data_IF_124826051782
#
_entry.id   IF_124826051782
#
_cell.length_a   1.000
_cell.length_b   1.000
_cell.length_c   1.000
_cell.angle_alpha   90.00
_cell.angle_beta   90.00
_cell.angle_gamma   90.00
#
_symmetry.space_group_name_H-M   'P 1'
#
loop_
_entity.id
_entity.type
_entity.pdbx_description
1 polymer ?
#
# COMPACT_ATOMS: atom_id res chain seq x y z
N UNK A 1 -18.85 0.31 11.84
CA UNK A 1 -18.85 -0.26 10.47
C UNK A 1 -19.57 -1.86 9.97
N UNK A 2 -19.98 -2.09 10.23
CA UNK A 2 -20.97 -3.24 10.34
C UNK A 2 -22.20 -2.73 8.98
N UNK A 3 -22.54 -1.92 9.79
CA UNK A 3 -24.03 -1.12 8.96
C UNK A 3 -23.60 -0.11 7.89
N UNK A 4 -22.57 0.45 7.96
CA UNK A 4 -22.29 1.38 7.07
C UNK A 4 -22.32 0.20 5.46
N UNK A 5 -20.82 -0.72 5.74
CA UNK A 5 -20.99 -1.86 4.71
C UNK A 5 -22.13 -2.22 3.73
N UNK A 6 -22.89 -3.03 4.64
CA UNK A 6 -24.15 -3.07 4.49
C UNK A 6 -25.20 -2.38 3.66
N UNK A 7 -25.32 -1.01 4.14
CA UNK A 7 -25.75 -0.05 3.06
C UNK A 7 -25.55 0.43 1.70
N UNK A 8 -23.94 0.16 2.05
CA UNK A 8 -23.00 0.37 0.74
C UNK A 8 -23.11 -0.96 -0.24
N UNK A 9 -23.44 -2.11 0.06
CA UNK A 9 -23.64 -3.02 -0.75
C UNK A 9 -24.84 -3.31 -1.22
N UNK A 10 -26.36 -2.68 -0.26
CA UNK A 10 -27.66 -2.68 -0.60
C UNK A 10 -28.09 -2.66 -1.85
N UNK A 11 -27.21 -1.38 -2.52
CA UNK A 11 -27.63 -1.22 -4.28
C UNK A 11 -26.33 -1.46 -5.35
N UNK A 12 -25.53 -2.44 -4.69
CA UNK A 12 -25.01 -2.88 -5.73
C UNK A 12 -25.22 -4.17 -6.41
N UNK A 13 -25.56 -3.97 -7.57
CA UNK A 13 -26.54 -4.98 -8.60
C UNK A 13 -26.10 -5.68 -9.25
N UNK A 14 -24.10 -6.08 -8.96
CA UNK A 14 -23.58 -6.70 -9.65
C UNK A 14 -22.93 -7.68 -9.33
N UNK A 15 -23.08 -8.96 -9.79
CA UNK A 15 -22.24 -10.15 -8.88
C UNK A 15 -21.27 -9.91 -8.31
N UNK A 16 -20.93 -10.17 -7.21
CA UNK A 16 -19.37 -10.42 -6.37
C UNK A 16 -18.56 -8.87 -6.29
N UNK A 17 -19.34 -7.72 -7.44
CA UNK A 17 -19.08 -6.35 -6.41
C UNK A 17 -19.15 -6.00 -5.18
N UNK A 18 -18.86 -5.87 -4.35
CA UNK A 18 -18.80 -5.16 -2.93
C UNK A 18 -18.03 -4.72 -2.57
N UNK A 19 -18.42 -4.03 -1.18
CA UNK A 19 -17.66 -2.97 -0.02
C UNK A 19 -17.21 -4.68 1.03
N UNK A 20 -15.62 -4.17 1.60
CA UNK A 20 -15.74 -4.99 2.73
C UNK A 20 -15.29 -3.85 3.73
N UNK A 21 -15.26 -3.93 5.23
CA UNK A 21 -14.72 -3.48 5.85
C UNK A 21 -13.61 -3.84 6.11
N UNK A 22 -12.49 -2.82 6.64
CA UNK A 22 -11.30 -2.96 7.03
C UNK A 22 -10.75 -2.27 8.30
N UNK A 23 -10.49 -3.81 9.33
CA UNK A 23 -10.01 -3.54 10.28
C UNK A 23 -9.13 -2.37 10.65
N UNK A 24 -9.31 -1.50 11.87
CA UNK A 24 -8.64 -0.38 11.76
C UNK A 24 -8.41 0.10 13.31
N UNK A 25 -7.16 0.25 13.76
CA UNK A 25 -7.36 0.74 15.39
C UNK A 25 -6.95 1.96 15.28
N UNK A 26 -7.40 2.74 16.31
CA UNK A 26 -7.28 4.03 16.90
C UNK A 26 -5.75 4.61 17.19
N UNK A 27 -5.03 5.48 16.36
CA UNK A 27 -3.82 5.77 17.20
C UNK A 27 -3.83 7.36 17.68
N UNK A 28 -4.12 7.50 18.71
CA UNK A 28 -3.93 8.20 19.60
C UNK A 28 -5.01 9.57 19.32
N UNK A 29 -5.27 9.83 17.92
CA UNK A 29 -6.77 10.84 17.88
C UNK A 29 -7.84 10.11 17.19
N UNK A 30 -8.91 10.80 17.61
CA UNK A 30 -10.07 10.25 16.86
C UNK A 30 -10.57 10.07 15.40
N UNK A 31 -9.43 10.66 14.62
CA UNK A 31 -9.20 10.81 13.18
C UNK A 31 -7.65 10.14 12.42
N UNK A 32 -7.25 9.76 13.27
CA UNK A 32 -5.56 8.96 13.10
C UNK A 32 -5.84 7.35 13.54
N UNK A 33 -5.62 6.53 12.42
CA UNK A 33 -5.98 4.88 12.83
C UNK A 33 -4.82 4.35 12.00
N UNK A 34 -4.15 3.12 12.72
CA UNK A 34 -3.09 1.76 12.26
C UNK A 34 -4.06 1.16 11.63
N UNK A 35 -4.21 0.58 10.56
CA UNK A 35 -4.89 -0.26 9.09
C UNK A 35 -3.31 -1.63 8.98
N UNK A 36 -3.39 -2.68 9.18
CA UNK A 36 -2.49 -3.68 9.28
C UNK A 36 -2.99 -4.44 7.79
N UNK A 37 -2.29 -4.63 6.86
CA UNK A 37 -2.71 -5.39 5.39
C UNK A 37 -1.84 -6.86 5.78
N UNK A 38 -2.76 -7.24 6.03
CA UNK A 38 -2.16 -9.26 6.94
C UNK A 38 -2.04 -9.89 5.36
N UNK A 39 -1.09 -9.53 4.68
CA UNK A 39 0.01 -10.21 3.55
C UNK A 39 1.11 -10.45 3.41
N UNK A 40 1.78 -11.23 2.62
CA UNK A 40 3.52 -10.87 2.11
C UNK A 40 3.11 -11.00 0.58
N UNK A 41 2.13 -10.41 -0.09
CA UNK A 41 2.17 -10.21 -1.52
C UNK A 41 2.15 -9.03 -1.61
N UNK A 42 2.76 -8.94 -2.71
CA UNK A 42 3.28 -7.46 -3.43
C UNK A 42 1.66 -6.56 -3.39
N UNK A 43 1.67 -5.54 -3.24
CA UNK A 43 0.78 -4.17 -3.50
C UNK A 43 0.91 -3.17 -4.18
N UNK A 44 0.25 -2.32 -4.93
CA UNK A 44 0.72 -1.66 -5.59
C UNK A 44 0.56 0.05 -4.94
N UNK A 45 0.89 0.79 -4.91
CA UNK A 45 0.55 2.07 -4.44
C UNK A 45 0.41 2.64 -6.06
N UNK A 46 -1.23 3.30 -6.24
CA UNK A 46 -1.34 4.04 -7.31
C UNK A 46 -1.59 5.69 -7.32
N UNK A 47 -1.41 6.22 -7.83
CA UNK A 47 -1.41 7.50 -7.44
C UNK A 47 -1.49 8.29 -9.07
N UNK A 48 -2.65 8.97 -9.08
CA UNK A 48 -3.05 9.47 -10.66
C UNK A 48 -2.88 11.11 -11.13
N UNK A 49 -1.75 11.82 -10.02
CA UNK A 49 -1.29 13.50 -10.05
C UNK A 49 -2.40 14.39 -9.34
N UNK A 50 -2.11 15.33 -9.35
CA UNK A 50 -2.28 16.54 -9.18
C UNK A 50 -3.24 17.09 -9.93
N UNK A 51 -3.33 16.92 -11.15
CA UNK A 51 -4.11 18.00 -12.32
C UNK A 51 -4.83 16.77 -12.81
N UNK A 52 -5.50 17.05 -13.82
CA UNK A 52 -6.66 16.77 -14.57
C UNK A 52 -6.80 15.02 -15.06
N UNK A 53 -7.22 14.04 -14.33
CA UNK A 53 -6.70 12.40 -14.63
C UNK A 53 -7.40 11.93 -15.14
N UNK A 54 -7.93 11.39 -16.42
CA UNK A 54 -8.84 10.99 -17.14
C UNK A 54 -8.30 9.29 -17.42
N UNK A 55 -8.88 8.27 -16.91
CA UNK A 55 -8.05 7.16 -18.26
C UNK A 55 -9.33 6.61 -19.39
N UNK A 56 -10.12 7.19 -19.27
CA UNK A 56 -10.96 7.48 -21.05
C UNK A 56 -11.42 6.11 -21.80
N UNK A 57 -11.35 5.05 -20.81
CA UNK A 57 -11.68 3.83 -21.12
C UNK A 57 -12.15 3.15 -19.53
N UNK A 58 -12.68 1.94 -19.66
CA UNK A 58 -13.12 0.56 -19.13
C UNK A 58 -11.55 -0.15 -18.87
N UNK A 59 -11.12 -0.32 -18.14
CA UNK A 59 -10.29 -1.97 -17.77
C UNK A 59 -10.98 -3.14 -17.40
N UNK A 60 -10.81 -4.13 -17.90
CA UNK A 60 -11.44 -5.55 -17.44
C UNK A 60 -10.22 -6.56 -16.96
N UNK A 61 -9.90 -6.67 -16.02
CA UNK A 61 -8.90 -7.53 -15.57
C UNK A 61 -9.88 -9.23 -15.86
N UNK A 62 -8.75 -10.43 -16.39
CA UNK A 62 -9.54 -11.54 -16.75
C UNK A 62 -8.66 -12.21 -15.50
N UNK A 63 -7.61 -11.82 -14.61
CA UNK A 63 -7.37 -13.03 -13.89
C UNK A 63 -6.91 -12.37 -12.73
N UNK A 64 -6.95 -11.27 -12.74
CA UNK A 64 -7.16 -10.30 -11.18
C UNK A 64 -8.20 -9.74 -10.63
N UNK A 65 -8.46 -10.67 -9.28
CA UNK A 65 -9.46 -9.65 -8.61
C UNK A 65 -9.05 -8.34 -7.74
N UNK A 66 -9.35 -7.15 -8.26
CA UNK A 66 -8.96 -6.50 -7.53
C UNK A 66 -9.57 -5.85 -6.38
N UNK A 67 -8.38 -5.39 -5.30
CA UNK A 67 -8.96 -5.19 -3.91
C UNK A 67 -8.57 -3.65 -3.56
N UNK A 68 -9.44 -2.98 -4.10
CA UNK A 68 -8.95 -1.25 -3.70
C UNK A 68 -9.32 -0.71 -2.81
N UNK A 69 -8.49 -0.09 -2.46
CA UNK A 69 -8.68 1.35 -0.97
C UNK A 69 -8.22 1.88 -1.31
N UNK A 70 -8.95 3.52 -1.03
CA UNK A 70 -8.55 4.64 -1.57
C UNK A 70 -8.25 5.41 -0.63
N UNK A 71 -7.35 6.38 -0.41
CA UNK A 71 -6.76 7.72 0.45
C UNK A 71 -6.50 8.60 -0.43
N UNK A 72 -7.13 9.50 0.83
CA UNK A 72 -7.00 10.90 0.59
C UNK A 72 -8.42 11.53 1.56
N UNK A 73 -8.87 13.37 0.62
CA UNK A 73 -9.28 13.49 1.30
C UNK A 73 -11.34 12.87 1.52
N UNK A 74 -11.46 12.78 2.21
CA UNK A 74 -12.44 11.94 2.88
C UNK A 74 -13.89 12.40 2.26
N UNK A 75 -13.69 13.75 1.94
CA UNK A 75 -15.07 14.64 1.18
C UNK A 75 -14.85 14.69 -0.40
N UNK A 76 -13.87 14.35 -0.74
CA UNK A 76 -13.43 13.97 -2.54
C UNK A 76 -14.14 12.82 -2.67
N UNK A 77 -15.19 13.12 -4.11
CA UNK A 77 -16.53 12.65 -4.84
C UNK A 77 -15.40 11.74 -5.69
N UNK A 78 -15.50 10.37 -5.70
CA UNK A 78 -14.70 9.41 -6.75
C UNK A 78 -15.60 9.00 -7.67
N UNK A 79 -15.79 9.45 -8.98
CA UNK A 79 -17.27 8.44 -9.45
C UNK A 79 -16.89 7.29 -10.00
N UNK A 80 -17.30 6.04 -9.83
CA UNK A 80 -17.11 4.81 -10.46
C UNK A 80 -18.04 4.05 -10.88
N UNK A 81 -18.08 3.85 -12.00
CA UNK A 81 -18.80 3.16 -13.32
C UNK A 81 -18.44 1.68 -13.25
N UNK A 82 -19.01 0.86 -13.51
CA UNK A 82 -19.11 -0.58 -13.43
C UNK A 82 -19.92 -1.07 -14.90
N UNK A 83 -19.75 -2.61 -15.88
CA UNK A 83 -20.30 -3.12 -16.36
C UNK A 83 -19.81 -4.36 -15.77
N UNK A 84 -20.85 -5.58 -15.50
CA UNK A 84 -20.38 -6.97 -15.83
C UNK A 84 -19.94 -7.28 -17.42
N UNK A 85 -18.81 -8.02 -17.38
CA UNK A 85 -19.16 -8.61 -19.05
C UNK A 85 -18.85 -10.02 -18.69
N UNK A 86 -18.88 -10.34 -17.90
CA UNK A 86 -18.94 -12.21 -17.83
C UNK A 86 -19.84 -13.02 -18.02
N UNK A 87 -19.72 -13.43 -19.40
CA UNK A 87 -20.43 -13.98 -20.20
C UNK A 87 -21.27 -14.80 -19.43
N UNK A 88 -21.42 -16.08 -18.37
CA UNK A 88 -21.93 -16.36 -17.71
C UNK A 88 -22.68 -16.00 -16.48
N UNK A 89 -22.30 -14.57 -15.91
CA UNK A 89 -22.84 -13.96 -15.22
C UNK A 89 -24.45 -13.68 -14.96
N UNK A 90 -25.19 -14.25 -14.09
CA UNK A 90 -26.76 -13.47 -13.68
C UNK A 90 -26.80 -12.30 -13.90
N UNK A 91 -25.74 -10.61 -13.72
CA UNK A 91 -25.80 -10.25 -14.36
C UNK A 91 -24.93 -9.39 -15.53
N UNK A 92 -24.57 -10.41 -15.97
CA UNK A 92 -24.03 -10.06 -17.41
C UNK A 92 -24.57 -9.15 -17.86
N UNK A 93 -23.72 -7.87 -18.52
CA UNK A 93 -24.42 -6.13 -18.99
C UNK A 93 -25.06 -5.32 -18.41
N UNK A 94 -24.98 -5.58 -16.90
CA UNK A 94 -25.26 -4.56 -15.76
C UNK A 94 -24.54 -3.24 -15.13
N UNK A 95 -24.89 -2.48 -15.95
CA UNK A 95 -23.77 -1.32 -15.46
C UNK A 95 -24.45 -0.97 -14.28
N UNK A 96 -23.78 -0.33 -13.67
CA UNK A 96 -23.60 0.21 -12.12
C UNK A 96 -22.62 1.33 -11.95
N UNK A 97 -23.17 2.61 -11.68
CA UNK A 97 -22.99 3.87 -11.08
C UNK A 97 -22.78 4.09 -9.67
N UNK A 98 -21.60 4.68 -8.90
CA UNK A 98 -21.59 5.56 -7.83
C UNK A 98 -20.64 6.16 -7.38
N UNK A 99 -21.19 7.01 -6.47
CA UNK A 99 -20.04 7.68 -5.71
C UNK A 99 -19.20 7.15 -4.91
N UNK A 100 -18.28 7.27 -4.30
CA UNK A 100 -17.07 6.65 -3.77
C UNK A 100 -16.27 7.91 -2.74
N UNK A 101 -16.25 7.73 -1.78
CA UNK A 101 -15.26 9.01 -0.72
C UNK A 101 -14.11 7.96 -0.09
N UNK A 102 -12.85 8.95 -0.18
CA UNK A 102 -11.81 7.46 0.36
C UNK A 102 -11.58 7.85 1.85
N UNK A 103 -11.00 6.15 1.97
CA UNK A 103 -11.22 5.77 3.74
C UNK A 103 -10.34 4.62 3.68
N UNK A 104 -9.65 4.57 4.56
CA UNK A 104 -9.13 3.05 4.99
C UNK A 104 -9.69 2.23 5.07
N UNK A 105 -10.81 2.87 5.95
CA UNK A 105 -12.12 1.54 7.03
C UNK A 105 -12.88 0.86 6.07
N UNK A 106 -12.46 1.12 4.87
CA UNK A 106 -13.10 0.03 3.91
C UNK A 106 -12.71 -0.07 2.56
N UNK A 107 -12.74 -1.29 1.81
CA UNK A 107 -12.41 -1.90 0.34
C UNK A 107 -13.23 -2.02 -0.08
N UNK A 108 -12.91 -1.96 -1.76
CA UNK A 108 -13.98 -2.15 -2.86
C UNK A 108 -13.41 -3.77 -3.70
N UNK A 109 -13.79 -4.81 -3.95
CA UNK A 109 -13.29 -5.66 -4.51
C UNK A 109 -14.37 -5.78 -5.41
N UNK A 110 -13.61 -5.68 -6.49
CA UNK A 110 -13.98 -5.67 -8.15
C UNK A 110 -13.67 -7.22 -8.57
N UNK A 111 -14.77 -7.95 -9.35
CA UNK A 111 -14.09 -9.42 -9.67
C UNK A 111 -13.15 -9.39 -10.94
N UNK A 112 -12.75 -10.37 -11.39
CA UNK A 112 -12.29 -10.56 -12.81
C UNK A 112 -13.62 -10.79 -13.56
N UNK A 113 -13.31 -9.99 -14.84
CA UNK A 113 -15.16 -9.70 -15.57
C UNK A 113 -15.10 -8.59 -15.68
N UNK A 114 -15.28 -8.00 -14.28
CA UNK A 114 -15.82 -6.91 -14.26
C UNK A 114 -15.04 -5.48 -14.63
N UNK A 115 -15.72 -5.23 -15.64
CA UNK A 115 -15.11 -3.72 -15.93
C UNK A 115 -15.15 -2.13 -15.42
N UNK A 116 -14.45 -2.02 -15.52
CA UNK A 116 -14.07 -0.78 -14.69
C UNK A 116 -13.55 1.00 -14.74
N UNK A 117 -14.08 1.83 -14.26
CA UNK A 117 -13.57 3.23 -14.19
C UNK A 117 -13.45 4.31 -13.48
N UNK A 118 -13.00 4.83 -13.23
CA UNK A 118 -12.99 6.16 -12.20
C UNK A 118 -12.21 7.31 -12.66
N UNK A 119 -13.42 8.28 -12.11
CA UNK A 119 -13.30 9.86 -12.55
C UNK A 119 -12.90 10.28 -11.23
N UNK A 120 -12.65 11.76 -11.27
CA UNK A 120 -12.06 12.75 -9.94
C UNK A 120 -10.72 11.86 -8.79
N UNK A 121 -9.66 11.39 -9.33
CA UNK A 121 -8.95 10.34 -8.62
C UNK A 121 -7.61 11.67 -8.40
N UNK A 122 -7.38 12.81 -8.64
CA UNK A 122 -6.29 13.59 -8.55
C UNK A 122 -6.42 14.02 -6.96
N UNK A 123 -5.19 13.70 -6.70
CA UNK A 123 -4.70 13.87 -4.70
C UNK A 123 -5.16 12.66 -4.33
N UNK A 124 -6.12 11.66 -5.14
CA UNK A 124 -6.43 10.44 -4.57
C UNK A 124 -5.24 8.98 -4.72
N UNK A 125 -4.54 7.93 -3.82
CA UNK A 125 -3.88 6.97 -3.72
C UNK A 125 -4.95 5.95 -3.60
N UNK A 126 -4.83 5.09 -4.41
CA UNK A 126 -5.29 3.69 -4.44
C UNK A 126 -4.43 2.44 -3.98
N UNK A 127 -4.55 1.81 -3.06
CA UNK A 127 -3.60 1.25 -2.61
C UNK A 127 -4.35 -0.71 -2.88
N UNK A 128 -3.77 -0.94 -4.18
CA UNK A 128 -4.50 -2.14 -4.89
C UNK A 128 -3.33 -3.54 -4.38
N UNK A 129 -4.15 -3.84 -3.42
CA UNK A 129 -4.06 -5.28 -3.27
C UNK A 129 -4.75 -6.19 -4.46
N UNK A 130 -4.75 -7.63 -4.21
CA UNK A 130 -5.00 -8.10 -5.66
C UNK A 130 -5.49 -9.79 -5.03
N UNK A 131 -6.15 -10.27 -5.37
CA UNK A 131 -5.95 -11.64 -5.68
C UNK A 131 -5.37 -12.17 -7.45
N UNK A 132 -5.47 -13.27 -7.75
CA UNK A 132 -5.18 -13.38 -8.90
C UNK A 132 -5.72 -14.72 -9.23
N UNK A 133 -5.88 -14.77 -10.60
CA UNK A 133 -6.52 -16.32 -11.01
C UNK A 133 -6.30 -16.70 -12.14
N UNK A 134 -5.52 -17.84 -12.34
CA UNK A 134 -5.19 -18.98 -13.35
C UNK A 134 -6.04 -19.07 -14.40
N UNK A 135 -5.88 -19.76 -15.61
CA UNK A 135 -6.46 -20.60 -16.38
C UNK A 135 -6.59 -22.24 -15.50
N UNK A 136 -7.55 -22.81 -15.81
CA UNK A 136 -7.49 -23.87 -15.60
C UNK A 136 -6.67 -25.00 -16.25
N UNK A 137 -6.49 -26.40 -16.07
CA UNK A 137 -5.22 -26.57 -16.88
C UNK A 137 -5.78 -27.44 -17.93
N UNK A 138 -7.30 -27.56 -18.42
CA UNK A 138 -7.88 -27.85 -19.99
C UNK A 138 -7.95 -26.64 -20.79
N UNK A 139 -7.76 -25.12 -19.97
CA UNK A 139 -7.57 -23.78 -20.85
C UNK A 139 -6.58 -23.63 -20.91
N UNK A 140 -5.09 -24.43 -19.94
CA UNK A 140 -4.25 -24.00 -20.52
C UNK A 140 -3.48 -24.51 -21.53
N UNK A 141 -3.53 -25.76 -21.71
CA UNK A 141 -4.08 -26.94 -23.29
C UNK A 141 -4.08 -26.72 -23.90
N UNK A 142 -5.05 -25.72 -23.81
CA UNK A 142 -5.71 -25.06 -25.39
C UNK A 142 -5.10 -23.89 -26.12
N UNK A 143 -5.33 -24.27 -27.28
CA UNK A 143 -4.28 -23.63 -28.79
C UNK A 143 -5.25 -21.79 -28.52
N UNK A 144 -6.31 -22.23 -28.15
CA UNK A 144 -7.28 -20.70 -28.24
C UNK A 144 -7.54 -20.21 -27.03
N UNK A 145 -6.16 -20.35 -26.35
CA UNK A 145 -5.88 -19.43 -24.62
C UNK A 145 -5.14 -18.20 -25.45
N UNK A 146 -5.74 -16.83 -25.73
CA UNK A 146 -4.89 -16.06 -25.65
C UNK A 146 -4.59 -15.46 -24.75
N UNK A 147 -5.08 -15.24 -23.47
CA UNK A 147 -4.81 -14.80 -22.02
C UNK A 147 -3.10 -14.95 -21.71
N UNK A 148 -2.00 -14.16 -20.99
CA UNK A 148 -1.33 -14.64 -20.68
C UNK A 148 -1.22 -13.26 -19.64
N UNK A 149 -0.56 -13.26 -18.10
CA UNK A 149 -0.41 -12.39 -17.32
C UNK A 149 0.14 -10.74 -17.99
N UNK A 150 0.67 -10.85 -19.57
CA UNK A 150 0.94 -9.43 -20.35
C UNK A 150 0.01 -9.29 -20.58
N UNK A 151 -1.24 -9.91 -21.02
CA UNK A 151 -2.26 -9.28 -21.47
C UNK A 151 -3.69 -9.64 -21.09
N UNK A 152 -3.39 -9.46 -19.33
CA UNK A 152 -4.28 -9.51 -18.40
C UNK A 152 -5.30 -8.75 -18.68
N UNK A 153 -5.26 -7.58 -18.97
CA UNK A 153 -6.03 -6.33 -18.89
C UNK A 153 -6.56 -6.18 -20.88
N UNK A 154 -7.66 -5.98 -20.51
CA UNK A 154 -9.25 -5.52 -22.01
C UNK A 154 -9.43 -4.32 -21.45
N UNK A 155 -8.96 -3.41 -22.75
CA UNK A 155 -10.13 -2.43 -22.32
C UNK A 155 -11.23 -2.17 -23.79
N UNK A 156 -12.12 -1.57 -23.09
CA UNK A 156 -13.73 -0.98 -23.72
C UNK A 156 -13.68 0.27 -23.76
N UNK A 157 -13.99 1.04 -24.72
CA UNK A 157 -14.38 2.53 -24.67
C UNK A 157 -15.59 3.04 -23.98
N UNK A 158 -15.65 3.93 -23.07
CA UNK A 158 -16.13 4.78 -21.86
C UNK A 158 -17.63 4.45 -22.32
N UNK A 159 -17.66 5.36 -23.27
CA UNK A 159 -19.46 5.83 -24.03
C UNK A 159 -20.12 4.43 -24.83
N UNK A 160 -19.49 2.98 -24.44
CA UNK A 160 -19.82 1.43 -24.92
C UNK A 160 -20.86 1.55 -24.39
N UNK A 161 -22.17 1.57 -25.26
CA UNK A 161 -23.38 0.75 -24.30
C UNK A 161 -23.09 -1.11 -23.74
N UNK A 162 -24.07 -1.12 -22.81
CA UNK A 162 -23.75 -2.31 -22.47
C UNK A 162 -24.76 -3.51 -22.66
N UNK A 163 -25.36 -3.32 -23.53
CA UNK A 163 -25.73 -4.38 -24.65
C UNK A 163 -24.88 -4.76 -25.78
N UNK A 164 -23.92 -3.88 -26.28
CA UNK A 164 -22.76 -4.06 -27.31
C UNK A 164 -21.34 -4.66 -26.42
N UNK A 165 -21.49 -4.90 -25.42
CA UNK A 165 -20.07 -5.62 -24.48
C UNK A 165 -20.44 -6.59 -25.20
N UNK A 166 -19.83 -7.33 -25.23
CA UNK A 166 -18.79 -8.87 -25.46
C UNK A 166 -18.69 -9.61 -24.41
N UNK A 167 -19.18 -11.23 -24.30
CA UNK A 167 -19.10 -12.11 -23.20
C UNK A 167 -17.43 -12.54 -23.09
N UNK A 168 -16.92 -11.88 -21.45
CA UNK A 168 -15.63 -12.48 -21.59
C UNK A 168 -15.77 -13.44 -20.49
N UNK A 169 -14.74 -15.05 -20.73
CA UNK A 169 -14.63 -15.35 -19.43
C UNK A 169 -13.20 -15.54 -18.69
N UNK A 170 -13.41 -15.02 -17.47
CA UNK A 170 -12.15 -15.00 -16.90
C UNK A 170 -12.02 -16.13 -16.38
N UNK A 171 -10.86 -15.90 -15.57
CA UNK A 171 -9.55 -16.87 -15.06
C UNK A 171 -10.28 -17.27 -13.84
N UNK A 172 -10.38 -18.64 -13.33
CA UNK A 172 -10.73 -19.03 -12.05
C UNK A 172 -10.22 -20.08 -11.06
N UNK A 173 -9.07 -20.15 -11.36
CA UNK A 173 -8.35 -21.09 -10.56
C UNK A 173 -6.86 -19.96 -9.48
N UNK A 174 -7.43 -19.90 -8.45
CA UNK A 174 -7.36 -19.05 -7.41
C UNK A 174 -5.76 -19.51 -7.26
N UNK A 175 -4.33 -18.42 -7.71
CA UNK A 175 -3.27 -18.59 -8.05
C UNK A 175 -2.54 -19.26 -6.61
N UNK A 176 -1.28 -19.96 -6.02
CA UNK A 176 -0.76 -19.60 -4.95
C UNK A 176 0.36 -18.98 -4.44
N UNK A 177 0.33 -18.56 -3.13
CA UNK A 177 1.44 -17.81 -2.78
C UNK A 177 2.88 -17.86 -3.68
N UNK A 178 3.42 -19.08 -3.97
CA UNK A 178 4.37 -18.72 -4.54
C UNK A 178 4.33 -17.89 -6.05
N UNK A 179 3.08 -18.11 -6.62
CA UNK A 179 2.43 -17.07 -7.88
C UNK A 179 3.13 -15.62 -7.87
N UNK A 180 2.57 -15.12 -6.49
CA UNK A 180 2.78 -13.63 -6.09
C UNK A 180 4.35 -13.29 -5.84
N UNK A 181 4.67 -14.13 -4.88
CA UNK A 181 5.85 -14.06 -4.91
C UNK A 181 6.80 -14.10 -5.92
N UNK A 182 6.32 -14.74 -7.65
CA UNK A 182 7.48 -14.89 -8.39
C UNK A 182 7.20 -13.32 -9.22
N UNK A 183 5.76 -12.90 -9.15
CA UNK A 183 5.53 -11.79 -9.70
C UNK A 183 6.12 -10.27 -8.80
N UNK A 184 6.48 -10.62 -7.79
CA UNK A 184 7.26 -10.01 -6.86
C UNK A 184 8.58 -9.38 -7.01
N UNK A 185 9.75 -10.99 -7.26
CA UNK A 185 10.70 -11.21 -7.98
C UNK A 185 10.50 -10.23 -9.47
N UNK A 186 9.76 -10.32 -10.13
CA UNK A 186 10.04 -10.18 -11.47
C UNK A 186 9.64 -9.11 -11.85
N UNK A 187 8.67 -8.53 -10.50
CA UNK A 187 8.55 -6.78 -10.79
C UNK A 187 9.69 -5.88 -10.03
N UNK A 188 10.36 -6.20 -9.59
CA UNK A 188 11.51 -5.91 -8.43
C UNK A 188 12.65 -5.57 -9.58
N UNK A 189 12.96 -6.34 -10.19
CA UNK A 189 14.30 -7.31 -11.23
C UNK A 189 13.74 -6.49 -12.41
N UNK A 190 12.74 -6.09 -13.07
CA UNK A 190 12.37 -5.71 -14.73
C UNK A 190 11.83 -4.29 -14.06
N UNK A 191 11.54 -3.61 -13.19
CA UNK A 191 11.40 -2.07 -12.91
C UNK A 191 12.40 -1.39 -12.58
N UNK A 192 13.24 -1.56 -12.38
CA UNK A 192 14.76 -1.21 -12.00
C UNK A 192 15.51 -0.76 -13.87
N UNK A 193 15.08 -1.28 -15.18
CA UNK A 193 15.19 -1.47 -16.35
C UNK A 193 14.38 -0.65 -16.99
N UNK A 194 13.03 -0.49 -16.53
CA UNK A 194 12.12 -0.35 -17.33
C UNK A 194 11.79 1.48 -18.28
N UNK A 195 11.99 1.71 -19.38
CA UNK A 195 12.50 2.48 -20.05
C UNK A 195 10.84 3.20 -20.87
N UNK A 196 9.66 2.38 -20.68
CA UNK A 196 8.31 2.39 -21.22
C UNK A 196 7.41 3.20 -20.57
N UNK A 197 6.52 4.03 -20.64
CA UNK A 197 5.26 4.06 -20.04
C UNK A 197 4.37 2.62 -19.91
N UNK A 198 3.44 2.63 -18.69
CA UNK A 198 2.81 1.43 -18.99
C UNK A 198 1.42 1.41 -19.92
N UNK A 199 1.53 0.33 -20.28
CA UNK A 199 0.74 0.12 -21.85
C UNK A 199 -0.37 0.42 -22.17
N UNK A 200 -0.97 0.82 -23.05
CA UNK A 200 -2.28 1.05 -23.06
C UNK A 200 -2.51 0.26 -24.71
N UNK A 201 -3.51 -0.80 -24.36
CA UNK A 201 -4.08 -1.76 -25.33
C UNK A 201 -5.56 -0.92 -26.38
N UNK A 202 -5.39 -0.82 -27.56
CA UNK A 202 -6.63 -0.58 -28.19
C UNK A 202 -6.38 -1.43 -29.36
N UNK A 203 -7.94 -1.20 -29.90
CA UNK A 203 -8.36 -2.00 -30.61
C UNK A 203 -8.34 -1.66 -32.49
N UNK A 204 -7.64 -1.91 -33.30
CA UNK A 204 -7.76 -1.49 -34.64
C UNK A 204 -8.47 -2.23 -35.83
N UNK A 205 -9.01 -1.33 -36.12
CA UNK A 205 -9.61 -2.68 -37.40
C UNK A 205 -8.80 -1.86 -38.70
N UNK A 206 -7.99 -3.41 -39.48
CA UNK A 206 -7.51 -3.24 -40.30
C UNK A 206 -7.83 -3.10 -42.06
N UNK A 207 -7.13 -2.62 -43.08
CA UNK A 207 -7.84 -2.65 -44.24
C UNK A 207 -8.30 -3.66 -44.67
N UNK A 208 -7.98 -4.97 -44.02
CA UNK A 208 -8.69 -6.10 -44.75
C UNK A 208 -10.43 -6.14 -43.94
N UNK A 209 -10.22 -5.55 -42.93
CA UNK A 209 -11.61 -5.37 -42.12
C UNK A 209 -11.63 -6.57 -40.83
N UNK A 210 -10.61 -7.38 -40.58
CA UNK A 210 -9.94 -7.61 -39.08
C UNK A 210 -9.44 -6.85 -38.23
N UNK A 211 -9.65 -7.23 -36.79
CA UNK A 211 -9.77 -6.22 -35.82
C UNK A 211 -8.61 -7.03 -35.11
N UNK A 212 -7.12 -6.12 -34.55
CA UNK A 212 -6.20 -6.51 -34.28
C UNK A 212 -6.44 -5.21 -32.65
N UNK A 213 -5.33 -6.02 -31.79
CA UNK A 213 -5.36 -5.33 -30.37
C UNK A 213 -3.90 -4.91 -30.57
N UNK A 214 -3.74 -3.74 -30.63
CA UNK A 214 -2.64 -3.42 -30.66
C UNK A 214 -1.72 -2.54 -28.98
N UNK A 215 -0.34 -3.16 -28.94
CA UNK A 215 -0.34 -2.61 -27.44
C UNK A 215 0.83 -1.03 -28.15
N UNK A 216 0.49 -0.30 -27.33
CA UNK A 216 1.01 0.87 -27.08
C UNK A 216 1.96 1.16 -26.39
N UNK A 217 3.29 1.82 -26.34
CA UNK A 217 4.05 2.33 -25.29
C UNK A 217 5.01 3.20 -25.55
N UNK A 218 4.95 4.65 -24.51
CA UNK A 218 5.73 5.34 -24.73
C UNK A 218 6.92 5.36 -24.01
N UNK A 219 8.21 5.66 -24.84
CA UNK A 219 9.77 5.73 -24.24
C UNK A 219 9.44 6.93 -22.91
N UNK A 220 10.07 6.15 -21.89
CA UNK A 220 10.01 7.75 -20.82
C UNK A 220 11.46 8.07 -21.34
N UNK A 221 10.95 9.86 -21.43
CA UNK A 221 12.15 10.90 -21.23
C UNK A 221 12.83 10.92 -20.33
N UNK A 222 13.80 11.04 -20.66
CA UNK A 222 14.93 11.45 -19.12
C UNK A 222 14.54 12.60 -18.26
N UNK A 223 13.66 12.48 -17.17
CA UNK A 223 13.65 13.63 -16.67
C UNK A 223 14.70 13.90 -15.88
N UNK A 224 14.56 15.01 -15.03
CA UNK A 224 15.72 15.67 -14.13
C UNK A 224 15.35 14.51 -13.04
N UNK A 225 16.63 14.09 -12.53
CA UNK A 225 16.65 13.04 -11.20
C UNK A 225 15.89 14.41 -10.15
N UNK A 226 15.63 13.06 -9.02
CA UNK A 226 14.89 13.05 -7.70
C UNK A 226 16.04 13.84 -6.99
N UNK A 227 16.06 14.98 -6.58
CA UNK A 227 17.03 15.13 -5.80
C UNK A 227 16.53 14.93 -4.30
N UNK A 228 17.26 13.59 -3.79
CA UNK A 228 16.96 13.26 -2.48
C UNK A 228 17.45 13.93 -1.34
N UNK A 229 17.17 14.12 0.02
CA UNK A 229 17.89 14.74 1.32
C UNK A 229 19.02 13.59 1.67
N UNK A 230 19.84 13.81 1.90
CA UNK A 230 21.30 13.22 2.41
C UNK A 230 21.32 13.31 4.05
N UNK A 231 21.25 12.31 4.34
CA UNK A 231 20.99 11.92 6.29
C UNK A 231 22.93 11.73 6.47
N UNK A 232 23.34 12.30 7.65
CA UNK A 232 24.38 12.06 8.04
C UNK A 232 24.49 11.03 9.29
N UNK A 233 23.38 10.37 9.51
CA UNK A 233 23.52 9.22 10.30
C UNK A 233 23.36 8.20 9.22
N UNK A 234 24.19 6.98 10.26
CA UNK A 234 24.86 5.86 9.07
C UNK A 234 23.80 4.88 9.12
N UNK A 235 23.83 5.07 7.57
CA UNK A 235 22.12 3.60 7.33
C UNK A 235 20.75 4.34 7.08
N UNK A 236 20.82 5.31 7.41
CA UNK A 236 19.26 6.47 7.23
C UNK A 236 19.39 7.05 5.72
N UNK A 237 18.47 6.62 5.16
CA UNK A 237 18.65 6.48 3.47
C UNK A 237 16.92 6.92 3.16
N UNK A 238 17.03 7.98 1.98
CA UNK A 238 16.02 8.23 1.07
C UNK A 238 16.36 7.32 -0.43
N UNK A 239 15.67 6.82 -0.65
CA UNK A 239 15.73 6.17 -1.97
C UNK A 239 14.55 5.88 -2.43
N UNK A 240 14.57 6.29 -4.30
CA UNK A 240 13.79 5.72 -5.00
C UNK A 240 13.44 4.74 -5.34
N UNK A 241 12.15 4.07 -5.07
CA UNK A 241 11.43 2.43 -5.50
C UNK A 241 10.84 2.59 -6.49
N UNK A 242 11.25 1.26 -7.31
CA UNK A 242 11.01 1.32 -8.92
C UNK A 242 9.37 1.29 -9.10
N UNK A 243 9.31 2.61 -10.45
CA UNK A 243 7.78 2.72 -10.38
C UNK A 243 7.54 2.22 -12.04
N UNK A 244 6.32 2.31 -12.18
CA UNK A 244 5.66 2.33 -13.56
C UNK A 244 4.98 3.73 -13.95
N UNK A 245 5.17 4.60 -14.77
CA UNK A 245 4.47 5.69 -15.40
C UNK A 245 3.16 5.24 -15.68
N UNK A 246 1.84 5.49 -15.67
CA UNK A 246 0.89 5.54 -16.60
C UNK A 246 0.11 6.88 -17.26
N UNK A 247 1.09 8.03 -16.93
CA UNK A 247 0.64 9.28 -17.60
C UNK A 247 1.59 9.97 -16.86
N UNK A 248 1.67 11.34 -17.35
CA UNK A 248 2.69 12.44 -16.97
C UNK A 248 2.73 12.84 -15.41
N UNK A 249 1.98 12.63 -15.11
CA UNK A 249 1.95 12.48 -13.10
C UNK A 249 1.15 11.47 -12.46
N UNK A 250 1.03 10.47 -12.88
CA UNK A 250 -0.19 9.04 -12.45
C UNK A 250 1.37 8.16 -12.43
N UNK A 251 1.37 7.18 -11.51
CA UNK A 251 2.35 5.95 -11.97
C UNK A 251 1.51 4.88 -10.83
N UNK A 252 1.88 3.85 -10.61
CA UNK A 252 2.07 2.48 -10.10
C UNK A 252 3.66 2.41 -9.09
N UNK A 253 3.59 2.01 -7.67
CA UNK A 253 4.95 1.98 -7.27
C UNK A 253 4.15 0.45 -6.71
N UNK A 254 4.76 -0.54 -7.29
CA UNK A 254 4.88 -1.93 -6.71
C UNK A 254 5.41 -2.16 -5.80
N UNK A 255 5.24 -2.30 -4.28
CA UNK A 255 5.79 -2.51 -3.20
C UNK A 255 5.63 -4.04 -3.25
N UNK A 256 7.36 -4.18 -3.65
CA UNK A 256 7.60 -6.11 -3.57
C UNK A 256 8.18 -7.09 -2.92
N UNK A 257 8.18 -6.11 -1.19
CA UNK A 257 8.64 -6.79 -0.05
C UNK A 257 7.93 -8.08 -0.01
N UNK A 258 8.65 -8.99 1.17
CA UNK A 258 7.26 -10.26 1.55
C UNK A 258 6.90 -9.83 2.81
N UNK A 259 7.77 -8.64 3.48
CA UNK A 259 6.86 -8.33 4.46
C UNK A 259 6.31 -8.16 4.99
N UNK A 260 4.77 -8.20 5.89
CA UNK A 260 3.30 -7.57 6.54
C UNK A 260 3.80 -5.81 6.07
N UNK A 261 2.76 -5.51 5.21
CA UNK A 261 2.50 -3.84 5.43
C UNK A 261 1.48 -3.28 6.39
N UNK A 262 1.62 -2.09 6.99
CA UNK A 262 0.56 -1.35 7.63
C UNK A 262 0.22 0.04 7.14
N UNK A 263 -0.50 0.74 7.08
CA UNK A 263 -0.59 2.45 7.08
C UNK A 263 -0.96 2.83 8.33
N UNK A 264 -0.80 4.10 8.70
CA UNK A 264 -0.74 4.70 9.41
C UNK A 264 -1.31 6.13 8.63
N UNK A 265 -2.68 6.68 9.45
CA UNK A 265 -3.06 7.80 9.03
C UNK A 265 -3.29 8.82 10.22
N UNK A 266 -2.19 9.97 9.88
CA UNK A 266 -2.18 11.02 10.94
C UNK A 266 -3.39 11.80 11.55
N UNK A 267 -4.25 11.94 10.97
CA UNK A 267 -5.73 12.69 10.62
C UNK A 267 -5.48 14.10 10.07
N UNK A 268 -6.44 14.74 10.12
CA UNK A 268 -6.66 16.39 9.60
C UNK A 268 -5.59 17.06 10.69
N UNK A 269 -5.72 17.23 11.93
CA UNK A 269 -4.95 17.99 12.23
C UNK A 269 -3.46 17.68 12.79
N UNK A 270 -2.52 18.93 13.02
CA UNK A 270 -1.08 18.53 13.64
C UNK A 270 -1.20 17.85 14.86
N UNK A 271 -0.55 16.44 14.77
CA UNK A 271 -0.18 15.92 16.00
C UNK A 271 1.79 15.87 16.07
N UNK A 272 1.51 16.67 17.14
CA UNK A 272 3.61 16.04 17.20
C UNK A 272 3.97 15.43 18.56
N UNK A 273 4.11 14.11 18.01
CA UNK A 273 4.54 12.99 18.84
C UNK A 273 5.45 13.78 20.17
N UNK A 274 5.06 13.89 21.54
CA UNK A 274 6.78 14.79 22.35
C UNK A 274 7.58 13.57 22.68
N UNK A 275 7.91 12.33 22.14
CA UNK A 275 8.93 11.23 22.33
C UNK A 275 9.07 10.75 20.60
N UNK A 276 10.70 10.56 20.55
CA UNK A 276 10.80 9.70 19.64
C UNK A 276 10.53 8.18 19.80
N UNK A 277 9.90 7.42 18.56
CA UNK A 277 10.15 6.23 18.62
C UNK A 277 11.15 5.12 18.49
N UNK A 278 11.64 4.34 19.05
CA UNK A 278 13.45 3.26 18.67
C UNK A 278 12.84 2.07 18.37
N UNK A 279 13.08 1.46 17.94
CA UNK A 279 12.83 0.16 17.33
C UNK A 279 14.37 -0.53 17.58
N UNK A 280 14.18 -1.66 18.10
CA UNK A 280 15.09 -2.58 18.55
C UNK A 280 15.01 -3.85 17.03
N UNK A 281 14.44 -3.64 16.76
CA UNK A 281 14.27 -5.29 15.84
C UNK A 281 13.49 -4.97 14.76
N UNK A 282 13.38 -3.44 14.87
CA UNK A 282 12.31 -3.47 13.06
C UNK A 282 13.45 -2.13 12.45
N UNK A 283 13.48 -2.46 11.25
CA UNK A 283 13.82 -1.17 10.35
C UNK A 283 13.16 -0.94 9.60
N UNK A 284 12.82 0.47 9.83
CA UNK A 284 11.06 0.84 9.27
C UNK A 284 11.41 1.39 7.45
N UNK A 285 10.54 1.09 6.57
CA UNK A 285 10.91 1.26 5.24
C UNK A 285 9.30 2.45 5.19
N UNK A 286 9.47 3.34 5.11
CA UNK A 286 8.03 4.65 5.30
C UNK A 286 8.39 5.07 3.95
N UNK A 287 6.86 5.06 3.33
CA UNK A 287 6.33 6.07 1.85
C UNK A 287 5.14 6.96 2.58
N UNK A 288 5.77 7.77 2.26
CA UNK A 288 4.72 9.20 2.61
C UNK A 288 3.88 9.27 1.82
N UNK A 289 2.24 9.79 1.76
CA UNK A 289 1.45 9.55 0.76
C UNK A 289 0.87 10.82 1.14
N UNK A 290 0.58 11.61 0.52
CA UNK A 290 0.01 13.39 0.23
C UNK A 290 0.28 14.27 -0.62
N UNK A 291 -0.07 15.78 -0.08
CA UNK A 291 0.29 17.20 -0.96
C UNK A 291 1.78 16.88 -1.20
N UNK A 292 1.95 16.84 -2.56
CA UNK A 292 3.73 17.01 -2.81
C UNK A 292 4.64 18.15 -2.21
N UNK A 293 3.37 19.57 -1.95
CA UNK A 293 4.07 20.74 -1.58
C UNK A 293 4.21 20.27 0.33
N UNK A 294 3.73 19.22 0.74
CA UNK A 294 3.47 19.60 1.77
C UNK A 294 4.68 19.51 2.62
N UNK A 295 5.61 20.01 3.63
CA UNK A 295 6.48 19.69 4.31
C UNK A 295 6.60 18.98 5.38
N UNK A 296 7.21 17.94 5.47
CA UNK A 296 7.35 16.67 6.69
C UNK A 296 8.86 16.94 7.61
N UNK A 297 8.79 17.14 8.57
CA UNK A 297 10.23 17.20 9.47
C UNK A 297 10.13 16.16 9.93
N UNK A 298 11.72 15.28 9.64
CA UNK A 298 12.02 14.32 9.97
C UNK A 298 12.94 14.73 11.48
N UNK A 299 13.09 14.34 12.79
CA UNK A 299 13.91 14.51 13.72
C UNK A 299 14.53 12.84 13.79
N UNK A 300 16.03 12.82 13.94
CA UNK A 300 16.84 11.52 14.10
C UNK A 300 17.76 12.11 15.30
N UNK A 301 18.02 10.55 15.86
CA UNK A 301 19.09 10.57 16.91
C UNK A 301 19.65 8.83 16.46
N UNK A 302 20.85 9.25 16.40
CA UNK A 302 21.48 7.44 16.29
C UNK A 302 21.80 7.10 18.19
N UNK A 303 21.38 6.01 18.63
CA UNK A 303 21.20 5.01 19.68
C UNK A 303 21.78 3.75 19.65
N UNK A 304 22.44 3.36 18.28
CA UNK A 304 23.31 2.34 18.09
C UNK A 304 24.06 2.49 18.53
N UNK A 305 24.34 1.37 19.83
CA UNK A 305 26.00 0.65 20.19
C UNK A 305 26.94 0.00 19.57
N UNK A 306 28.23 0.58 19.28
CA UNK A 306 29.32 0.83 18.22
C UNK A 306 29.40 1.69 16.87
N UNK A 307 27.95 1.98 16.51
CA UNK A 307 27.79 3.09 15.59
C UNK A 307 28.52 4.25 15.81
N UNK A 308 29.41 4.96 14.29
CA UNK A 308 30.20 5.31 13.74
C UNK A 308 29.78 7.17 14.06
N UNK A 309 28.09 7.05 14.09
CA UNK A 309 27.04 7.94 14.33
C UNK A 309 26.67 8.27 15.44
N UNK A 310 26.94 7.72 16.58
CA UNK A 310 26.46 7.47 17.72
C UNK A 310 26.12 8.69 18.43
N UNK A 311 24.74 9.13 18.78
CA UNK A 311 24.44 10.60 19.40
C UNK A 311 24.57 11.62 18.62
N UNK A 312 24.86 11.45 17.17
CA UNK A 312 24.43 12.35 16.06
C UNK A 312 22.76 12.62 16.15
N UNK A 313 22.76 14.13 16.13
CA UNK A 313 21.45 14.57 16.16
C UNK A 313 21.01 14.91 14.82
N UNK A 314 20.15 14.57 14.04
CA UNK A 314 19.69 15.75 12.65
C UNK A 314 18.18 16.05 12.72
N UNK A 315 17.96 16.96 12.11
CA UNK A 315 17.09 17.32 11.56
C UNK A 315 16.92 17.71 9.75
N UNK A 316 15.80 17.00 9.28
CA UNK A 316 15.53 17.11 7.88
C UNK A 316 13.98 17.45 7.55
N UNK A 317 13.74 18.34 6.65
CA UNK A 317 12.62 18.92 6.15
C UNK A 317 12.58 18.39 4.80
N UNK A 318 10.99 17.28 4.12
CA UNK A 318 10.91 16.82 2.99
C UNK A 318 9.80 17.01 2.70
N UNK A 319 9.49 16.47 1.64
CA UNK A 319 8.29 16.50 0.62
C UNK A 319 7.86 14.81 0.23
N UNK A 320 6.27 14.65 0.80
CA UNK A 320 5.75 13.41 0.48
C UNK A 320 6.42 12.96 -1.02
N UNK A 321 6.58 11.68 -1.34
CA UNK A 321 6.81 10.97 -3.06
C UNK A 321 6.58 9.64 -2.69
N UNK A 322 5.55 9.12 -3.55
CA UNK A 322 4.62 7.83 -3.71
C UNK A 322 5.87 6.69 -3.73
N UNK A 323 6.86 7.31 -4.68
CA UNK A 323 7.72 6.07 -5.10
C UNK A 323 9.25 6.15 -4.42
N UNK A 324 9.32 7.12 -3.26
CA UNK A 324 10.27 7.54 -1.99
C UNK A 324 10.25 6.91 -1.31
N UNK A 325 10.91 5.98 -0.30
CA UNK A 325 11.08 5.18 0.62
C UNK A 325 11.84 5.68 1.55
N UNK A 326 11.49 6.42 3.13
CA UNK A 326 13.21 6.38 4.06
C UNK A 326 13.19 5.53 4.94
N UNK A 327 14.44 5.09 4.62
CA UNK A 327 14.47 3.70 5.54
C UNK A 327 15.38 4.31 6.71
N UNK A 328 14.86 3.31 7.87
CA UNK A 328 15.42 3.98 9.21
C UNK A 328 15.89 3.02 10.00
N UNK A 329 17.32 2.21 10.11
CA UNK A 329 17.99 1.39 10.72
C UNK A 329 17.58 0.87 12.16
N UNK A 330 17.22 -0.40 12.81
CA UNK A 330 17.31 -0.33 14.31
C UNK A 330 18.25 0.45 14.89
N UNK A 331 17.69 1.03 15.91
CA UNK A 331 18.33 1.78 17.15
C UNK A 331 18.46 2.76 16.46
N UNK A 332 18.08 3.55 15.39
CA UNK A 332 17.95 5.31 15.15
C UNK A 332 16.32 5.16 15.81
N UNK A 333 16.43 6.37 16.90
CA UNK A 333 15.65 6.92 16.96
C UNK A 333 14.86 8.06 16.67
N UNK A 334 13.62 7.91 16.06
CA UNK A 334 12.74 8.99 15.24
C UNK A 334 11.43 9.68 15.59
N UNK A 335 11.49 10.69 14.94
CA UNK A 335 9.81 11.68 15.40
C UNK A 335 9.55 12.37 14.08
N UNK A 336 8.52 12.20 13.78
CA UNK A 336 8.07 12.65 12.25
C UNK A 336 7.17 14.25 12.92
N UNK A 337 7.26 15.42 12.20
CA UNK A 337 6.44 16.17 12.74
C UNK A 337 5.45 16.87 11.87
N UNK A 338 4.33 17.42 11.89
CA UNK A 338 3.66 18.28 10.71
C UNK A 338 3.27 17.10 9.65
N UNK A 339 2.65 15.95 10.74
CA UNK A 339 1.96 14.71 9.64
C UNK A 339 0.60 15.37 9.35
N UNK A 340 0.33 15.81 9.27
CA UNK A 340 -1.87 16.18 9.33
C UNK A 340 -1.79 16.10 7.76
N UNK A 341 -2.95 15.02 7.30
CA UNK A 341 -3.65 14.88 6.17
C UNK A 341 -2.26 13.85 5.45
N UNK A 342 -1.13 13.36 6.29
CA UNK A 342 -0.45 12.46 5.70
C UNK A 342 -0.99 11.26 6.30
N UNK A 343 -0.89 10.07 5.40
CA UNK A 343 -0.75 8.86 5.09
C UNK A 343 0.25 7.93 5.48
N UNK A 344 1.01 7.65 6.29
CA UNK A 344 2.64 6.72 6.46
C UNK A 344 1.88 5.49 5.47
N UNK A 345 2.69 4.67 4.81
CA UNK A 345 3.17 3.44 4.39
C UNK A 345 4.11 2.62 5.44
N UNK A 346 4.03 1.83 6.09
CA UNK A 346 5.02 1.14 6.69
C UNK A 346 5.11 -0.35 5.78
N UNK A 347 6.23 -0.76 5.43
CA UNK A 347 6.35 -2.26 5.20
C UNK A 347 8.20 -2.74 5.55
N UNK A 348 8.00 -3.22 7.28
CA UNK A 348 9.54 -3.19 7.92
C UNK A 348 10.19 -4.32 7.43
N UNK A 349 11.77 -4.41 7.56
CA UNK A 349 12.60 -5.71 7.56
C UNK A 349 12.42 -6.07 9.43
N UNK A 350 12.19 -7.01 9.44
CA UNK A 350 12.00 -7.39 10.76
C UNK A 350 13.63 -8.14 11.38
N UNK A 351 14.29 -7.60 12.24
CA UNK A 351 15.29 -8.41 13.04
C UNK A 351 14.68 -9.05 14.36
N UNK A 352 15.25 -10.52 14.35
CA UNK A 352 14.89 -11.25 15.47
C UNK A 352 15.85 -10.85 16.56
N UNK A 353 15.56 -11.34 17.33
CA UNK A 353 16.77 -11.55 18.93
C UNK A 353 17.49 -13.13 18.78
N UNK A 354 18.38 -13.00 19.73
CA UNK A 354 19.32 -14.73 19.85
C UNK A 354 18.41 -15.56 19.82
N UNK A 355 17.27 -15.95 20.48
CA UNK A 355 16.06 -16.11 20.97
C UNK A 355 15.05 -16.46 19.40
N UNK A 356 15.44 -16.00 18.31
CA UNK A 356 15.03 -16.05 17.08
C UNK A 356 13.16 -15.00 17.48
N UNK A 357 13.07 -14.25 18.80
CA UNK A 357 11.84 -13.76 19.00
C UNK A 357 11.70 -12.47 18.28
N UNK A 358 10.86 -12.06 18.46
CA UNK A 358 10.50 -10.35 18.26
C UNK A 358 8.82 -10.43 18.73
N UNK A 359 8.88 -9.57 19.60
CA UNK A 359 7.25 -9.45 20.05
C UNK A 359 6.59 -7.44 19.67
N UNK A 360 5.84 -7.58 18.40
CA UNK A 360 5.41 -6.22 18.29
C UNK A 360 5.25 -5.09 19.39
N UNK A 361 5.57 -3.96 19.67
CA UNK A 361 5.35 -3.39 20.51
C UNK A 361 6.21 -3.55 21.63
N UNK A 362 6.83 -4.57 22.05
CA UNK A 362 8.23 -4.93 22.96
C UNK A 362 9.11 -4.46 22.33
N UNK A 363 9.55 -4.20 21.52
CA UNK A 363 11.00 -3.85 20.60
C UNK A 363 10.93 -2.14 20.47
N UNK A 364 9.53 -1.26 20.65
CA UNK A 364 9.52 0.29 20.77
C UNK A 364 10.04 1.26 22.00
N UNK A 365 10.93 1.49 22.19
CA UNK A 365 11.36 2.46 22.98
C UNK A 365 10.68 4.11 23.16
N UNK A 366 9.94 4.79 23.90
CA UNK A 366 9.56 6.04 23.15
C UNK A 366 10.41 6.87 24.43
N UNK A 367 11.33 7.75 23.50
CA UNK A 367 12.02 8.55 24.36
C UNK A 367 11.83 9.99 24.13
N UNK A 368 11.47 10.61 25.40
CA UNK A 368 11.67 12.08 25.09
C UNK A 368 12.04 12.67 24.02
N UNK A 369 11.49 13.77 23.39
CA UNK A 369 12.45 14.10 22.56
C UNK A 369 13.56 15.71 23.35
N UNK A 370 13.04 16.33 24.32
CA UNK A 370 13.71 16.89 24.98
C UNK A 370 14.77 16.60 25.87
N UNK A 371 14.70 15.06 25.83
CA UNK A 371 15.77 14.46 27.45
C UNK A 371 17.34 14.06 26.27
N UNK A 372 18.40 14.88 26.39
CA UNK A 372 18.98 14.50 25.63
C UNK A 372 20.08 13.52 26.44
N UNK A 373 19.59 13.20 27.62
CA UNK A 373 21.17 12.26 28.22
C UNK A 373 20.75 10.94 27.73
N UNK A 374 20.67 10.70 26.46
CA UNK A 374 20.56 9.46 25.47
C UNK A 374 21.22 8.45 26.06
N UNK A 375 21.17 7.15 25.95
CA UNK A 375 21.50 6.07 25.68
C UNK A 375 21.77 5.46 24.86
N UNK A 376 22.66 4.05 24.89
CA UNK A 376 23.03 3.58 23.69
C UNK A 376 22.33 2.00 23.48
N UNK A 377 21.93 1.51 22.85
CA UNK A 377 21.12 0.26 22.52
C UNK A 377 21.86 -1.00 21.86
N UNK A 378 21.97 -2.28 22.12
CA UNK A 378 22.18 -3.40 21.04
C UNK A 378 21.13 -3.57 20.65
N UNK A 379 20.97 -3.91 19.27
CA UNK A 379 20.02 -3.63 18.07
C UNK A 379 20.10 -5.28 17.59
N UNK A 380 18.55 -5.99 17.34
CA UNK A 380 18.53 -7.13 16.66
C UNK A 380 19.29 -7.49 15.36
N UNK A 381 20.20 -8.65 14.68
CA UNK A 381 20.88 -8.14 14.20
C UNK A 381 20.76 -9.65 12.93
N UNK A 382 19.72 -10.75 13.60
CA UNK A 382 19.20 -11.61 12.53
C UNK A 382 17.75 -11.47 12.25
N UNK A 383 17.95 -11.26 10.37
CA UNK A 383 16.98 -10.79 9.39
C UNK A 383 15.43 -12.19 9.52
N UNK A 384 14.58 -11.19 9.59
CA UNK A 384 13.59 -12.55 9.64
C UNK A 384 12.95 -12.80 8.12
N UNK A 385 12.76 -14.56 8.34
CA UNK A 385 12.46 -15.03 6.75
C UNK A 385 10.82 -15.00 6.40
N UNK A 386 10.52 -15.53 5.41
CA UNK A 386 9.17 -15.31 4.87
C UNK A 386 8.31 -16.33 6.09
N UNK A 387 8.82 -17.30 6.52
CA UNK A 387 8.41 -18.35 7.67
C UNK A 387 7.83 -17.56 8.91
N UNK A 388 8.54 -16.51 9.20
CA UNK A 388 8.26 -15.54 10.30
C UNK A 388 7.59 -14.92 9.89
N UNK A 389 7.40 -14.34 8.62
CA UNK A 389 6.32 -13.21 7.93
C UNK A 389 5.02 -13.98 8.00
N UNK A 390 4.92 -14.74 7.51
CA UNK A 390 3.57 -15.96 7.06
C UNK A 390 2.68 -16.13 8.44
N UNK A 391 3.55 -16.31 9.56
CA UNK A 391 3.61 -16.47 11.02
C UNK A 391 2.65 -15.37 11.72
N UNK A 392 3.48 -14.11 11.57
CA UNK A 392 2.57 -12.72 11.89
C UNK A 392 1.78 -12.27 10.90
N UNK A 393 1.40 -12.49 9.32
CA UNK A 393 0.33 -12.88 8.91
C UNK A 393 -0.86 -13.08 9.24
N UNK A 394 -0.77 -14.80 10.08
CA UNK A 394 -1.66 -15.46 10.53
C UNK A 394 -2.19 -14.79 11.36
N UNK A 395 -1.15 -14.07 12.79
CA UNK A 395 -1.40 -13.29 13.95
C UNK A 395 -2.04 -12.30 13.19
N UNK A 396 -1.68 -11.32 12.27
CA UNK A 396 -2.90 -10.47 12.21
C UNK A 396 -4.40 -10.83 11.78
N UNK A 397 -4.23 -12.15 10.52
CA UNK A 397 -5.41 -12.40 10.19
C UNK A 397 -6.68 -13.20 11.56
N UNK A 398 -5.99 -13.16 12.53
CA UNK A 398 -6.70 -13.80 13.55
C UNK A 398 -7.39 -12.36 14.28
N UNK A 399 -5.92 -11.70 14.97
CA UNK A 399 -6.32 -10.28 15.41
C UNK A 399 -8.08 -9.36 14.69
N UNK A 400 -7.54 -9.13 13.60
CA UNK A 400 -8.63 -8.67 12.56
C UNK A 400 -10.02 -9.04 12.63
N UNK A 401 -10.36 -10.67 13.12
CA UNK A 401 -11.68 -11.24 13.37
C UNK A 401 -12.33 -10.21 14.51
N UNK A 402 -12.03 -10.10 15.78
CA UNK A 402 -12.20 -9.28 16.84
C UNK A 402 -12.02 -7.63 16.40
N UNK A 403 -13.54 -7.05 16.99
CA UNK A 403 -13.04 -5.22 17.08
C UNK A 403 -12.00 -5.25 17.90
N UNK A 404 -11.26 -3.71 17.20
CA UNK A 404 -10.36 -3.18 18.24
C UNK A 404 -11.05 -3.05 19.70
N UNK A 405 -10.22 -3.66 20.93
CA UNK A 405 -10.70 -3.77 22.72
C UNK A 405 -10.17 -2.61 22.82
N UNK A 406 -8.40 -2.34 22.38
CA UNK A 406 -7.38 -1.36 22.71
C UNK A 406 -7.24 -0.28 21.67
N UNK A 407 -6.25 1.04 22.12
CA UNK A 407 -5.79 1.73 21.40
C UNK A 407 -4.58 1.66 21.07
N UNK A 408 -3.81 1.65 19.87
CA UNK A 408 -2.05 1.81 20.09
C UNK A 408 -1.86 1.41 21.34
N UNK A 409 -0.84 0.58 21.37
CA UNK A 409 -0.15 1.10 22.98
C UNK A 409 0.65 1.73 22.79
N UNK A 410 0.94 2.42 24.04
CA UNK A 410 1.80 3.54 23.85
C UNK A 410 3.23 3.28 25.15
N UNK A 411 4.21 3.34 24.65
CA UNK A 411 5.54 2.43 25.00
C UNK A 411 6.52 2.97 26.28
N UNK A 412 6.19 3.77 27.26
CA UNK A 412 7.27 5.12 27.72
C UNK A 412 8.38 4.08 28.64
N UNK A 413 9.45 4.95 28.90
CA UNK A 413 10.29 4.67 29.66
C UNK A 413 10.44 5.66 30.88
N UNK A 414 10.12 5.01 32.40
CA UNK A 414 9.86 5.45 33.71
C UNK A 414 11.48 5.24 34.47
N UNK A 415 11.78 6.21 35.22
CA UNK A 415 12.84 6.04 35.83
C UNK A 415 11.98 5.27 37.18
N UNK A 416 12.40 4.50 37.34
CA UNK A 416 12.43 3.71 38.95
C UNK A 416 13.04 3.91 40.18
N UNK A 417 12.79 4.53 41.30
CA UNK A 417 13.40 4.92 42.38
C UNK A 417 13.62 4.09 43.47
N UNK A 418 12.94 2.78 43.17
CA UNK A 418 13.27 1.65 44.18
C UNK A 418 14.64 0.88 43.40
N UNK A 419 14.31 0.85 42.58
CA UNK A 419 15.47 -0.09 41.55
C UNK A 419 16.59 0.70 41.08
N UNK A 420 16.83 2.17 40.95
CA UNK A 420 17.59 3.03 40.34
C UNK A 420 17.76 2.65 39.19
N UNK A 421 16.78 2.31 37.98
CA UNK A 421 16.90 1.79 36.58
C UNK A 421 15.63 2.34 36.05
N UNK A 422 15.91 2.70 34.74
CA UNK A 422 15.26 2.99 33.71
C UNK A 422 14.27 1.44 33.29
N UNK A 423 12.77 1.84 33.64
CA UNK A 423 11.82 0.34 33.18
C UNK A 423 11.08 1.12 32.57
N UNK A 424 10.65 -0.17 30.93
CA UNK A 424 10.02 0.08 29.99
C UNK A 424 8.42 -0.36 30.54
N UNK A 425 7.46 0.65 30.40
CA UNK A 425 6.41 0.23 30.61
C UNK A 425 5.26 0.63 29.50
N UNK A 426 4.40 -0.70 29.05
CA UNK A 426 3.37 -0.22 28.29
C UNK A 426 2.25 0.27 28.61
N UNK A 427 1.65 0.87 28.38
CA UNK A 427 0.55 1.40 28.33
C UNK A 427 -1.33 1.49 27.46
N UNK A 428 -1.95 0.68 28.06
CA UNK A 428 -2.97 0.24 26.53
C UNK A 428 -4.31 1.13 27.54
N UNK A 429 -4.81 1.60 26.08
CA UNK A 429 -6.14 2.43 27.11
C UNK A 429 -7.52 1.73 25.94
N UNK A 430 -7.93 1.18 26.64
CA UNK A 430 -9.56 0.29 26.31
C UNK A 430 -10.38 2.03 25.17
N UNK A 431 -10.65 1.02 24.28
CA UNK A 431 -12.04 1.77 23.30
C UNK A 431 -12.92 2.21 24.05
#
# INVERSE_FOLDING_TARGET
MSDEINELNKNISIEGLHWVPRWRVNNGKDDSYVVPFSTTFPINVVYHGEHDFKYGQYGIHLGQQDTLTFLGDEKQSILAKFIDCRKNSPTFRKSLMFSIFPSSGKTLIIPPGVAHTFHNLENVFTLNSYKLFLPSVDRLLSSKLTWSPGNDVINIPEDISADDVEGYEPMTEEASDLVYHRIGEFQQENLKKHKFQHSETREFILEDGSQVNVRIREKITEENELVLPVVKISGVEFREIPSIKTGKESCIVPLTRQSPMYIVEHGNDNYDFDSYGLHLGQEDHLTFLGHSAHEITLKLVDMREGSDTLFVEEEITFTPHPNVELVIPCGVAHALVNMARITTINRPVIYLDENKEYIPGHDVIDWPINNKNYLSYKTNTLEADLDYYTFIVSKQKEIVKDAPTHRTPKSIVVYDEETGKHVKVLLKEKV
#
